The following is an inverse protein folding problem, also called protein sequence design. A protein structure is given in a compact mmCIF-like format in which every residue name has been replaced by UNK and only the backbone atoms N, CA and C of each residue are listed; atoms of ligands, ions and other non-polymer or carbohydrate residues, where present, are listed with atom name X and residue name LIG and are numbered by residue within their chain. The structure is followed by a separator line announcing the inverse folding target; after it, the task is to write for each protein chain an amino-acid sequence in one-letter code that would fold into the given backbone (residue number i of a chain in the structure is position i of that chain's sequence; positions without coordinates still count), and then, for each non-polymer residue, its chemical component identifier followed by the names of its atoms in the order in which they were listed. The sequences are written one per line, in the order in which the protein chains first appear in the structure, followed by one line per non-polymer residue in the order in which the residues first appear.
data_IF_506796505574
#
_entry.id   IF_506796505574
#
_cell.length_a   1.000
_cell.length_b   1.000
_cell.length_c   1.000
_cell.angle_alpha   90.00
_cell.angle_beta   90.00
_cell.angle_gamma   90.00
#
_symmetry.space_group_name_H-M   'P 1'
#
loop_
_entity.id
_entity.type
_entity.pdbx_description
1 polymer ?
#
# COMPACT_ATOMS: atom_id res chain seq x y z
N UNK A 1 11.43 5.90 -11.71
CA UNK A 1 10.69 5.90 -10.50
C UNK A 1 9.72 6.38 -10.26
N UNK A 2 8.74 6.24 -9.09
CA UNK A 2 7.67 6.64 -9.02
C UNK A 2 7.58 7.07 -7.74
N UNK A 3 6.78 8.32 -7.58
CA UNK A 3 6.83 9.31 -6.06
C UNK A 3 5.54 9.50 -5.64
N UNK A 4 4.90 9.74 -4.38
CA UNK A 4 3.81 10.28 -3.99
C UNK A 4 2.90 11.15 -4.98
N UNK A 5 3.97 12.06 -5.35
CA UNK A 5 2.73 13.12 -6.02
C UNK A 5 2.69 12.48 -7.09
N UNK A 6 2.84 11.24 -7.52
CA UNK A 6 2.36 10.63 -8.87
C UNK A 6 0.84 10.19 -8.70
N UNK A 7 0.54 10.33 -7.50
CA UNK A 7 -0.60 9.54 -6.72
C UNK A 7 -1.67 10.63 -7.34
N UNK A 8 -1.35 12.11 -7.27
CA UNK A 8 -2.15 13.54 -7.19
C UNK A 8 -2.58 13.57 -8.58
N UNK A 9 -1.11 13.49 -9.17
CA UNK A 9 -1.09 13.23 -11.13
C UNK A 9 -3.08 12.35 -11.57
N UNK A 10 -2.31 11.08 -11.09
CA UNK A 10 -3.10 9.61 -11.42
C UNK A 10 -4.69 10.16 -11.25
N UNK A 11 -5.10 10.94 -9.64
CA UNK A 11 -6.52 11.30 -9.75
C UNK A 11 -7.22 12.24 -10.31
N UNK A 12 -5.63 13.22 -11.34
CA UNK A 12 -6.29 14.75 -12.16
C UNK A 12 -6.92 13.85 -13.55
N UNK A 13 -6.62 12.41 -13.80
CA UNK A 13 -6.88 11.82 -15.36
C UNK A 13 -8.17 10.60 -14.93
N UNK A 14 -8.21 10.23 -13.66
CA UNK A 14 -9.33 8.97 -13.31
C UNK A 14 -9.97 9.72 -12.33
N UNK A 15 -11.61 8.99 -12.27
CA UNK A 15 -12.31 9.10 -10.94
C UNK A 15 -12.15 7.86 -10.43
N UNK A 16 -11.50 6.76 -11.19
CA UNK A 16 -11.07 5.56 -9.87
C UNK A 16 -10.56 5.65 -9.20
N UNK A 17 -11.31 4.81 -8.15
CA UNK A 17 -10.53 4.59 -7.10
C UNK A 17 -9.05 4.01 -6.99
N UNK A 18 -7.79 4.48 -6.40
CA UNK A 18 -5.83 4.12 -6.88
C UNK A 18 -6.21 3.52 -5.67
N UNK A 19 -5.34 1.84 -5.51
CA UNK A 19 -5.17 1.70 -4.51
C UNK A 19 -3.42 0.87 -5.17
N UNK A 20 -2.57 1.27 -3.73
CA UNK A 20 -1.37 1.06 -3.71
C UNK A 20 -1.07 -0.58 -3.47
N UNK A 21 -0.29 -1.28 -4.63
CA UNK A 21 0.31 -2.46 -3.92
C UNK A 21 1.55 -2.44 -3.38
N UNK A 22 2.18 -3.32 -2.86
CA UNK A 22 3.29 -3.65 -2.70
C UNK A 22 3.54 -2.96 -1.47
N UNK A 23 3.21 -2.38 -0.49
CA UNK A 23 3.32 -1.84 1.09
C UNK A 23 3.45 -2.70 2.17
N UNK A 24 4.92 -2.51 2.48
CA UNK A 24 5.37 -3.73 3.53
C UNK A 24 5.79 -3.03 5.22
N UNK A 25 5.89 -1.53 4.98
CA UNK A 25 5.70 -0.82 5.68
C UNK A 25 5.04 0.51 6.69
N UNK A 26 4.49 -0.07 6.94
CA UNK A 26 3.46 0.88 8.34
C UNK A 26 3.44 2.35 7.95
N UNK A 27 5.15 3.11 7.77
CA UNK A 27 4.89 4.10 7.28
C UNK A 27 4.51 4.92 6.04
N UNK A 28 4.94 3.91 5.07
CA UNK A 28 4.40 3.81 3.83
C UNK A 28 2.73 3.79 3.27
N UNK A 29 2.32 2.98 4.23
CA UNK A 29 0.96 2.93 4.45
C UNK A 29 0.33 4.44 5.01
N UNK A 30 0.66 4.91 6.15
CA UNK A 30 0.24 6.42 6.58
C UNK A 30 0.48 6.93 5.02
N UNK A 31 1.74 7.40 4.78
CA UNK A 31 1.99 8.29 3.56
C UNK A 31 1.55 8.32 2.05
N UNK A 32 1.10 7.03 2.07
CA UNK A 32 0.19 6.49 1.10
C UNK A 32 -1.53 6.40 1.54
N UNK A 33 -2.01 7.02 2.44
CA UNK A 33 -3.26 7.44 2.77
C UNK A 33 -3.44 9.02 2.71
N UNK A 34 -2.22 9.65 3.51
CA UNK A 34 -2.15 11.41 2.86
C UNK A 34 -1.68 11.62 1.39
N UNK A 35 -1.80 10.90 0.28
CA UNK A 35 -1.09 11.07 -0.92
C UNK A 35 -2.58 10.79 -1.57
N UNK A 36 -3.90 10.40 -0.69
CA UNK A 36 -5.17 10.05 -1.14
C UNK A 36 -5.27 9.03 -1.70
N UNK A 37 -5.03 8.00 -1.69
CA UNK A 37 -5.16 6.50 -2.24
C UNK A 37 -6.61 6.33 -1.46
N UNK A 38 -7.68 5.06 -2.16
CA UNK A 38 -8.61 4.53 -1.90
C UNK A 38 -8.42 3.54 -1.07
N UNK A 39 -6.70 2.80 -0.82
CA UNK A 39 -6.56 1.33 -0.43
C UNK A 39 -5.42 1.01 -0.68
N UNK A 40 -4.85 0.16 0.48
CA UNK A 40 -3.61 -0.47 0.36
C UNK A 40 -3.80 -2.16 -0.49
N UNK A 41 -2.71 -2.16 -0.50
CA UNK A 41 -2.52 -4.34 -0.51
C UNK A 41 -1.09 -4.13 -0.42
N UNK A 42 -1.45 -4.98 0.65
CA UNK A 42 -0.21 -5.52 1.72
C UNK A 42 0.51 -6.89 1.30
N UNK A 43 1.40 -6.28 -0.03
CA UNK A 43 2.05 -7.55 -1.31
C UNK A 43 3.57 -7.39 -1.19
N UNK A 44 4.61 -8.55 -1.29
CA UNK A 44 6.03 -8.81 -1.05
C UNK A 44 5.50 -9.01 -2.56
N UNK A 45 5.07 -8.72 -3.40
CA UNK A 45 5.00 -9.85 -4.88
C UNK A 45 5.14 -10.74 -4.82
N UNK A 46 4.37 -11.79 -4.37
CA UNK A 46 4.80 -13.49 -4.46
C UNK A 46 6.35 -13.81 -4.43
N UNK A 47 6.97 -12.88 -3.56
CA UNK A 47 8.69 -12.73 -3.33
C UNK A 47 9.59 -12.92 -4.48
N UNK A 48 8.71 -12.12 -5.16
CA UNK A 48 9.24 -11.76 -6.73
C UNK A 48 10.26 -10.91 -7.48
N UNK A 49 10.31 -10.27 -6.09
CA UNK A 49 10.68 -8.49 -6.20
C UNK A 49 12.48 -8.15 -5.63
N UNK A 50 12.04 -8.23 -4.47
CA UNK A 50 13.06 -8.10 -3.32
C UNK A 50 13.29 -9.50 -2.59
N UNK A 51 14.44 -10.31 -2.32
CA UNK A 51 14.59 -11.14 -1.52
C UNK A 51 14.46 -10.62 -0.34
N UNK A 52 14.64 -11.69 0.91
CA UNK A 52 14.58 -11.37 2.50
C UNK A 52 13.52 -10.39 2.82
N UNK A 53 12.51 -9.93 2.19
CA UNK A 53 11.62 -8.81 2.44
C UNK A 53 10.84 -9.95 3.47
N UNK A 54 9.95 -9.39 4.21
CA UNK A 54 8.91 -10.22 4.98
C UNK A 54 7.82 -10.45 4.47
N UNK A 55 7.44 -12.17 4.87
CA UNK A 55 6.13 -12.42 4.07
C UNK A 55 5.03 -11.26 4.10
N UNK A 56 4.18 -11.21 3.26
CA UNK A 56 3.27 -10.38 3.35
C UNK A 56 2.43 -10.37 4.17
N UNK A 57 1.92 -11.77 4.71
CA UNK A 57 0.45 -11.71 6.16
C UNK A 57 1.66 -11.04 7.26
N UNK A 58 2.94 -11.51 7.03
CA UNK A 58 3.90 -11.03 9.13
C UNK A 58 3.54 -9.09 8.97
N UNK A 59 3.70 -8.66 7.43
CA UNK A 59 3.30 -7.17 8.03
C UNK A 59 1.68 -6.71 8.12
N UNK A 60 1.15 -7.34 7.78
CA UNK A 60 -0.33 -7.18 7.72
C UNK A 60 -0.62 -6.33 9.24
N UNK A 61 -0.09 -6.96 10.24
CA UNK A 61 -0.67 -6.44 11.61
C UNK A 61 -0.37 -5.47 11.99
N UNK A 62 1.20 -4.96 11.64
CA UNK A 62 1.73 -3.58 12.00
C UNK A 62 1.27 -2.39 10.89
N UNK A 63 0.91 -3.25 9.59
CA UNK A 63 0.14 -1.42 8.63
C UNK A 63 -1.01 -1.51 9.42
N UNK A 64 -2.41 -2.66 9.43
CA UNK A 64 -3.34 -2.46 10.14
C UNK A 64 -3.47 -1.86 11.03
N UNK A 65 -2.46 -1.97 12.32
CA UNK A 65 -2.38 -0.80 13.42
C UNK A 65 -2.03 -0.03 12.74
N UNK A 66 -1.51 0.68 12.36
CA UNK A 66 -1.11 2.36 11.27
C UNK A 66 -1.70 3.04 10.97
N UNK A 67 -2.55 2.11 10.02
CA UNK A 67 -3.53 2.97 9.85
C UNK A 67 -5.09 3.15 10.25
N UNK A 68 -5.30 2.10 11.04
CA UNK A 68 -6.99 2.37 11.80
C UNK A 68 -8.07 1.53 11.18
N UNK A 69 -8.68 0.71 12.16
CA UNK A 69 -9.77 0.06 12.10
C UNK A 69 -10.67 0.58 10.88
N UNK A 70 -10.91 1.66 10.53
CA UNK A 70 -11.84 2.40 9.19
C UNK A 70 -11.31 2.39 7.78
N UNK A 71 -9.63 2.18 8.38
CA UNK A 71 -9.21 1.52 6.58
C UNK A 71 -9.14 0.67 6.26
N UNK A 72 -9.20 0.58 4.34
CA UNK A 72 -9.22 -1.05 4.38
C UNK A 72 -7.35 -1.24 3.51
N UNK A 73 -7.26 -2.07 3.89
CA UNK A 73 -5.57 -2.29 4.13
C UNK A 73 -5.91 -3.74 3.94
N UNK A 74 -5.53 -5.07 2.73
CA UNK A 74 -5.70 -6.37 2.52
C UNK A 74 -4.43 -6.68 1.74
N UNK A 75 -4.57 -7.94 2.71
CA UNK A 75 -3.38 -9.11 2.05
C UNK A 75 -3.44 -9.40 0.29
N UNK A 76 -2.51 -9.28 -0.29
CA UNK A 76 -2.35 -9.66 -1.39
C UNK A 76 -1.13 -10.46 -1.59
N UNK A 77 -1.27 -12.01 -2.21
CA UNK A 77 0.10 -13.12 -1.89
C UNK A 77 0.64 -12.88 -3.60
N UNK A 78 0.24 -12.31 -4.74
CA UNK A 78 0.92 -12.20 -6.05
C UNK A 78 0.85 -10.58 -6.39
#
# INVERSE_FOLDING_TARGET
TIEWKDIAWLKSITKLPIIVKGVLNPEDAVTAIEAGVAGILVSNHGARQVDGWPASIEALPEIAKAVGAEWRCTLMVV
#
